data_IF_688510130151
#
_entry.id   IF_688510130151
#
_cell.length_a   1.000
_cell.length_b   1.000
_cell.length_c   1.000
_cell.angle_alpha   90.00
_cell.angle_beta   90.00
_cell.angle_gamma   90.00
#
_symmetry.space_group_name_H-M   'P 1'
#
loop_
_entity.id
_entity.type
_entity.pdbx_description
1 polymer ?
#
# COMPACT_ATOMS: atom_id res chain seq x y z
N UNK A 1 19.76 33.52 -9.83
CA UNK A 1 18.10 32.89 -8.34
C UNK A 1 17.44 32.59 -9.00
N UNK A 2 16.67 33.44 -9.97
CA UNK A 2 15.26 32.91 -10.46
C UNK A 2 15.22 31.29 -11.27
N UNK A 3 16.29 31.54 -12.39
CA UNK A 3 16.29 30.32 -13.13
C UNK A 3 16.26 28.27 -11.86
N UNK A 4 16.86 29.25 -11.36
CA UNK A 4 17.19 28.25 -10.00
C UNK A 4 15.79 27.42 -9.32
N UNK A 5 15.46 28.47 -8.89
CA UNK A 5 13.58 28.10 -8.20
C UNK A 5 12.94 27.85 -9.02
N UNK A 6 12.89 27.94 -10.60
CA UNK A 6 11.62 27.63 -11.56
C UNK A 6 12.14 26.31 -12.17
N UNK A 7 12.96 25.87 -11.76
CA UNK A 7 13.81 24.14 -11.68
C UNK A 7 12.78 23.57 -10.52
N UNK A 8 13.34 24.47 -9.33
CA UNK A 8 13.45 23.59 -8.06
C UNK A 8 12.08 23.56 -7.72
N UNK A 9 11.14 24.30 -7.55
CA UNK A 9 9.81 24.31 -7.35
C UNK A 9 9.28 23.00 -7.54
N UNK A 10 9.00 22.76 -8.82
CA UNK A 10 7.73 21.56 -9.58
C UNK A 10 8.64 20.32 -8.86
N UNK A 11 9.84 19.68 -8.84
CA UNK A 11 10.53 18.19 -8.18
C UNK A 11 9.92 18.99 -6.70
N UNK A 12 9.84 19.44 -5.88
CA UNK A 12 9.82 19.80 -4.70
C UNK A 12 7.72 19.86 -4.55
N UNK A 13 6.92 20.66 -5.13
CA UNK A 13 5.77 20.03 -5.23
C UNK A 13 5.24 18.66 -5.66
N UNK A 14 6.13 18.25 -6.35
CA UNK A 14 5.61 16.33 -7.20
C UNK A 14 6.49 15.85 -5.82
N UNK A 15 7.29 16.27 -5.25
CA UNK A 15 8.06 15.56 -4.08
C UNK A 15 6.91 15.15 -3.15
N UNK A 16 6.36 16.70 -2.86
CA UNK A 16 5.52 16.51 -1.59
C UNK A 16 4.03 15.71 -2.29
N UNK A 17 3.78 15.93 -3.21
CA UNK A 17 2.23 14.70 -3.79
C UNK A 17 2.91 13.26 -3.04
N UNK A 18 3.99 13.15 -3.85
CA UNK A 18 4.09 11.67 -3.49
C UNK A 18 4.31 11.44 -2.23
N UNK A 19 4.96 12.61 -1.14
CA UNK A 19 4.57 11.80 0.18
C UNK A 19 3.60 12.19 0.79
N UNK A 20 2.58 12.70 0.45
CA UNK A 20 0.97 12.28 0.87
C UNK A 20 0.75 11.27 0.54
N UNK A 21 0.82 11.13 -0.78
CA UNK A 21 0.55 9.77 -1.49
C UNK A 21 0.71 8.56 -0.75
N UNK A 22 2.43 8.48 -0.45
CA UNK A 22 2.92 7.22 1.02
C UNK A 22 2.53 7.08 1.94
N UNK A 23 2.31 8.25 2.83
CA UNK A 23 1.25 8.70 4.07
C UNK A 23 -0.04 8.22 3.71
N UNK A 24 -0.95 8.31 2.79
CA UNK A 24 -2.02 7.38 3.03
C UNK A 24 -1.78 5.60 2.80
N UNK A 25 -1.11 5.22 1.57
CA UNK A 25 -0.84 4.39 1.14
C UNK A 25 -0.27 3.22 3.05
N UNK A 26 0.17 4.07 3.48
CA UNK A 26 0.61 3.57 4.77
C UNK A 26 -0.11 3.78 6.14
N UNK A 27 -1.32 5.01 5.96
CA UNK A 27 -2.18 4.83 6.86
C UNK A 27 -2.93 3.68 6.31
N UNK A 28 -3.40 3.02 5.26
CA UNK A 28 -4.59 2.32 5.03
C UNK A 28 -3.73 0.59 5.55
N UNK A 29 -2.30 0.60 4.78
CA UNK A 29 -1.61 -0.67 5.54
C UNK A 29 -1.58 -1.06 6.90
N UNK A 30 -1.69 0.19 7.91
CA UNK A 30 -1.71 -0.18 9.43
C UNK A 30 -3.05 -0.10 9.88
N UNK A 31 -4.15 0.15 8.89
CA UNK A 31 -5.32 0.19 9.25
C UNK A 31 -5.78 -1.60 9.32
N UNK A 32 -5.49 -1.77 8.09
CA UNK A 32 -5.71 -3.53 7.95
C UNK A 32 -4.91 -4.18 8.76
N UNK A 33 -3.71 -4.25 8.75
CA UNK A 33 -3.29 -5.05 9.78
C UNK A 33 -3.30 -4.43 11.37
N UNK A 34 -4.07 -3.25 11.47
CA UNK A 34 -4.31 -3.09 12.83
C UNK A 34 -5.58 -3.91 13.20
N UNK A 35 -6.14 -3.92 11.86
CA UNK A 35 -7.88 -4.67 12.13
C UNK A 35 -7.57 -6.02 12.67
N UNK A 36 -6.80 -6.66 12.25
CA UNK A 36 -6.15 -7.98 12.67
C UNK A 36 -5.92 -7.95 14.54
N UNK A 37 -5.19 -7.23 14.86
CA UNK A 37 -4.97 -7.23 16.46
C UNK A 37 -6.05 -7.15 17.01
N UNK A 38 -5.71 -8.20 17.94
CA UNK A 38 -6.78 -8.31 19.58
C UNK A 38 -6.72 -7.99 20.38
N UNK A 39 -5.17 -7.84 21.22
CA UNK A 39 -4.91 -7.33 21.64
C UNK A 39 -3.44 -5.95 21.48
N UNK A 40 -3.89 -4.85 22.15
CA UNK A 40 -2.46 -4.04 22.63
C UNK A 40 -1.07 -4.43 22.09
N UNK A 41 -0.60 -5.73 23.21
CA UNK A 41 0.80 -5.96 22.54
C UNK A 41 0.51 -6.38 21.37
N UNK A 42 -0.62 -7.03 20.59
CA UNK A 42 -0.17 -7.55 19.32
C UNK A 42 -0.13 -6.70 18.12
N UNK A 43 -0.75 -5.13 18.56
CA UNK A 43 -0.49 -4.37 17.31
C UNK A 43 0.43 -3.65 17.02
N UNK A 44 1.52 -3.66 18.11
CA UNK A 44 2.75 -3.07 17.79
C UNK A 44 3.80 -4.38 16.61
N UNK A 45 3.37 -5.59 16.41
CA UNK A 45 4.44 -6.94 15.91
C UNK A 45 2.90 -7.21 14.84
N UNK A 46 1.63 -6.30 14.88
CA UNK A 46 0.86 -6.51 13.37
C UNK A 46 1.53 -5.35 12.30
N UNK A 47 2.13 -4.59 12.93
CA UNK A 47 2.62 -2.74 12.10
C UNK A 47 3.68 -3.32 11.87
N UNK A 48 4.44 -4.39 11.89
CA UNK A 48 5.77 -4.58 12.01
C UNK A 48 6.11 -4.98 10.46
N UNK A 49 5.09 -5.46 9.37
CA UNK A 49 5.48 -5.21 7.76
C UNK A 49 5.22 -3.51 7.50
N UNK A 50 4.44 -2.52 7.41
CA UNK A 50 4.78 -1.97 7.68
C UNK A 50 6.35 -1.02 7.56
N UNK A 51 6.82 -0.91 8.59
CA UNK A 51 8.08 -0.54 8.86
C UNK A 51 8.88 -1.35 8.44
N UNK A 52 8.90 -2.88 8.12
CA UNK A 52 9.87 -3.28 6.67
C UNK A 52 9.63 -2.69 5.39
N UNK A 53 8.59 -2.67 5.30
CA UNK A 53 8.06 -2.11 3.65
C UNK A 53 9.22 -0.76 3.48
N UNK A 54 8.40 0.44 4.43
CA UNK A 54 8.71 1.19 5.10
C UNK A 54 10.41 1.88 4.89
N UNK A 55 11.32 0.76 5.39
CA UNK A 55 12.96 0.90 5.92
C UNK A 55 13.45 0.36 4.18
N UNK A 56 12.66 -0.85 3.53
CA UNK A 56 13.11 -1.11 2.14
C UNK A 56 12.61 0.26 1.09
N UNK A 57 11.73 0.82 0.86
CA UNK A 57 11.82 1.70 -0.35
C UNK A 57 12.10 2.95 0.37
N UNK A 58 13.10 3.53 1.42
CA UNK A 58 14.06 4.28 1.74
C UNK A 58 15.62 3.98 1.54
N UNK A 59 15.92 2.34 1.55
CA UNK A 59 17.20 2.08 1.39
C UNK A 59 17.28 1.82 -0.69
N UNK A 60 15.79 1.76 -1.15
CA UNK A 60 16.09 1.53 -2.35
C UNK A 60 16.36 2.87 -2.94
N UNK A 61 15.29 4.29 -2.25
CA UNK A 61 15.81 5.29 -2.71
C UNK A 61 17.53 5.92 -2.32
N UNK A 62 17.97 5.62 -1.23
CA UNK A 62 19.66 5.67 -1.20
C UNK A 62 20.23 5.50 -2.36
N UNK A 63 19.75 3.84 -2.63
CA UNK A 63 20.83 3.41 -3.81
C UNK A 63 20.46 4.28 -5.07
N UNK A 64 19.18 4.46 -4.93
CA UNK A 64 18.91 5.69 -6.49
C UNK A 64 19.58 6.52 -6.34
N UNK A 65 19.86 7.37 -5.14
CA UNK A 65 20.90 8.80 -5.68
C UNK A 65 22.33 8.13 -6.37
N UNK A 66 23.19 7.03 -6.08
CA UNK A 66 23.79 6.93 -7.14
C UNK A 66 23.86 5.95 -7.72
N UNK A 67 22.53 4.85 -8.32
CA UNK A 67 21.90 4.22 -9.38
C UNK A 67 20.89 4.50 -9.92
N UNK A 68 20.79 5.73 -10.16
CA UNK A 68 19.14 5.93 -10.57
C UNK A 68 18.40 5.14 -11.61
N UNK A 69 19.23 4.78 -12.77
CA UNK A 69 18.79 4.24 -13.81
C UNK A 69 18.91 2.25 -13.34
N UNK A 70 19.10 1.88 -12.09
CA UNK A 70 19.05 0.54 -11.91
C UNK A 70 17.54 -0.17 -12.23
N UNK A 71 17.64 -1.41 -12.77
CA UNK A 71 16.45 -2.10 -12.18
C UNK A 71 15.39 -1.89 -11.12
N UNK A 72 16.19 -2.37 -9.97
CA UNK A 72 15.70 -1.94 -8.92
C UNK A 72 15.28 -0.46 -8.53
N UNK A 73 16.09 0.22 -8.68
CA UNK A 73 15.26 2.17 -8.39
C UNK A 73 14.20 1.96 -9.65
N UNK A 74 14.13 1.60 -11.31
CA UNK A 74 12.93 1.98 -11.58
C UNK A 74 11.15 1.29 -11.36
N UNK A 75 11.66 -0.53 -10.71
CA UNK A 75 10.87 -1.17 -10.54
C UNK A 75 10.37 -0.59 -9.33
N UNK A 76 10.68 -0.33 -8.32
CA UNK A 76 11.02 0.44 -6.57
C UNK A 76 9.90 1.67 -7.24
N UNK A 77 10.30 2.65 -8.04
CA UNK A 77 9.37 3.83 -8.26
C UNK A 77 8.09 3.57 -8.84
N UNK A 78 7.48 2.36 -9.23
CA UNK A 78 6.23 2.15 -9.68
C UNK A 78 5.50 1.80 -8.70
N UNK A 79 6.02 0.68 -7.79
CA UNK A 79 5.49 0.15 -6.79
C UNK A 79 4.79 0.80 -5.56
N UNK A 80 3.76 1.22 -5.22
CA UNK A 80 2.94 2.25 -4.60
C UNK A 80 3.69 1.94 -2.90
N UNK A 81 3.84 1.32 -2.50
CA UNK A 81 4.22 1.61 -0.99
C UNK A 81 6.02 2.00 -1.04
N UNK A 82 6.77 1.97 -2.29
CA UNK A 82 8.25 2.26 -2.51
C UNK A 82 8.05 3.69 -2.75
N UNK A 83 7.40 3.81 -3.99
CA UNK A 83 7.55 4.88 -4.89
C UNK A 83 7.17 5.95 -4.28
N UNK A 84 7.13 6.41 -3.08
CA UNK A 84 7.13 7.43 -2.63
C UNK A 84 8.32 8.08 -1.47
N UNK A 85 8.84 7.40 -1.61
CA UNK A 85 10.75 6.90 -1.76
C UNK A 85 11.32 7.46 -2.52
N UNK A 86 11.02 6.19 -3.62
CA UNK A 86 12.03 6.29 -4.91
C UNK A 86 11.86 7.17 -6.06
N UNK A 87 10.78 7.72 -6.46
CA UNK A 87 10.37 8.75 -6.88
C UNK A 87 10.53 10.16 -7.08
N UNK A 88 11.02 10.31 -6.02
CA UNK A 88 11.59 11.83 -5.76
C UNK A 88 13.15 11.87 -5.76
N UNK A 89 13.41 10.65 -6.00
CA UNK A 89 14.80 10.48 -6.41
C UNK A 89 15.31 10.73 -7.85
N UNK A 90 14.85 9.86 -8.71
CA UNK A 90 14.60 10.04 -9.96
C UNK A 90 13.95 11.35 -10.50
N UNK A 91 12.98 11.83 -9.88
CA UNK A 91 12.33 13.36 -9.94
C UNK A 91 13.68 14.22 -10.05
N UNK A 92 14.68 14.17 -9.02
CA UNK A 92 15.85 14.81 -8.32
C UNK A 92 16.97 14.78 -9.15
N UNK A 93 17.07 13.14 -10.01
CA UNK A 93 17.82 13.20 -10.97
C UNK A 93 17.87 12.99 -12.04
N UNK A 94 16.40 14.30 -12.34
CA UNK A 94 16.32 14.02 -14.40
C UNK A 94 15.93 12.64 -14.52
N UNK A 95 15.88 11.22 -14.47
CA UNK A 95 15.87 10.30 -14.77
C UNK A 95 14.52 9.74 -15.44
N UNK A 96 13.64 10.42 -14.89
CA UNK A 96 11.66 10.16 -15.40
C UNK A 96 11.47 10.57 -16.45
N UNK A 97 10.59 10.50 -17.00
CA UNK A 97 9.89 11.02 -18.18
C UNK A 97 8.62 12.09 -17.72
N UNK A 98 8.41 12.87 -17.77
CA UNK A 98 6.80 13.59 -17.97
C UNK A 98 6.05 12.56 -17.53
N UNK A 99 5.54 11.23 -18.62
CA UNK A 99 4.51 10.98 -18.84
C UNK A 99 5.03 10.04 -18.20
N UNK A 100 5.52 8.99 -17.68
CA UNK A 100 6.08 8.28 -16.56
C UNK A 100 5.76 8.55 -15.19
N UNK A 101 5.68 10.10 -14.57
CA UNK A 101 5.79 10.62 -13.57
C UNK A 101 3.74 10.16 -13.48
N UNK A 102 2.71 10.86 -14.95
CA UNK A 102 1.64 10.78 -14.70
C UNK A 102 1.42 9.47 -14.60
N UNK A 103 1.42 8.35 -15.34
CA UNK A 103 1.37 7.21 -15.15
C UNK A 103 1.68 6.79 -13.78
N UNK A 104 2.33 6.64 -13.30
CA UNK A 104 3.01 6.25 -11.61
C UNK A 104 2.23 7.11 -11.02
N UNK A 105 1.59 8.04 -10.55
CA UNK A 105 0.86 8.62 -10.00
C UNK A 105 -0.70 8.61 -10.06
N UNK A 106 -1.15 8.21 -11.78
CA UNK A 106 -2.20 7.32 -11.59
C UNK A 106 -2.36 6.21 -10.95
N UNK A 107 -1.47 5.13 -11.46
CA UNK A 107 -1.33 3.90 -11.01
C UNK A 107 -1.23 3.41 -10.02
N UNK A 108 -0.61 4.51 -8.62
CA UNK A 108 -0.22 4.41 -7.53
C UNK A 108 -1.64 4.61 -6.77
N UNK A 109 -2.32 5.80 -7.38
CA UNK A 109 -3.71 6.47 -6.88
C UNK A 109 -4.91 5.33 -6.84
N UNK A 110 -4.84 4.58 -8.17
CA UNK A 110 -5.80 3.87 -8.36
C UNK A 110 -5.53 2.34 -7.41
N UNK A 111 -4.44 1.82 -7.00
CA UNK A 111 -4.30 0.87 -6.53
C UNK A 111 -4.31 1.54 -4.69
N UNK A 112 -4.28 2.94 -4.09
CA UNK A 112 -4.73 3.39 -3.08
C UNK A 112 -6.31 3.09 -2.85
N UNK A 113 -7.38 3.83 -3.81
CA UNK A 113 -8.44 3.71 -3.63
C UNK A 113 -9.19 2.04 -3.47
N UNK A 114 -8.32 0.87 -4.33
CA UNK A 114 -8.51 -0.81 -4.18
C UNK A 114 -7.91 -1.06 -2.74
N UNK A 115 -6.67 -0.54 -2.26
CA UNK A 115 -6.49 -0.73 -1.00
C UNK A 115 -7.27 -0.23 0.10
N UNK A 116 -8.06 1.00 -0.23
CA UNK A 116 -8.73 1.75 1.06
C UNK A 116 -10.03 0.61 1.11
N UNK A 117 -10.62 0.40 -0.36
CA UNK A 117 -12.04 -0.40 -0.36
C UNK A 117 -11.57 -1.66 0.08
N UNK A 118 -10.65 -2.43 0.14
CA UNK A 118 -9.98 -3.59 0.72
C UNK A 118 -10.05 -3.79 2.17
N UNK A 119 -9.62 -2.22 2.61
CA UNK A 119 -9.32 -1.99 4.33
C UNK A 119 -10.52 -1.65 4.92
N UNK A 120 -11.43 -1.50 4.38
CA UNK A 120 -12.69 -0.58 4.92
C UNK A 120 -13.69 -2.76 5.57
N UNK A 121 -13.81 -3.23 3.99
CA UNK A 121 -14.02 -4.69 3.93
C UNK A 121 -13.72 -5.54 5.42
N UNK A 122 -11.89 -5.49 5.39
CA UNK A 122 -11.86 -6.28 6.07
C UNK A 122 -11.98 -5.73 7.86
N UNK A 123 -11.87 -4.42 7.57
CA UNK A 123 -12.52 -3.54 9.46
C UNK A 123 -14.02 -4.02 9.29
N UNK A 124 -14.57 -3.93 8.29
CA UNK A 124 -15.78 -4.32 8.61
C UNK A 124 -16.27 -5.68 8.81
N UNK A 125 -15.05 -6.73 8.28
CA UNK A 125 -15.68 -7.79 9.09
C UNK A 125 -15.23 -8.43 10.11
N UNK A 126 -14.27 -7.46 10.77
CA UNK A 126 -13.83 -7.65 11.97
C UNK A 126 -14.02 -7.46 13.08
N UNK A 127 -14.74 -5.95 12.53
CA UNK A 127 -15.48 -5.20 13.96
C UNK A 127 -17.27 -5.61 14.09
N UNK A 128 -17.72 -5.52 13.04
CA UNK A 128 -19.22 -6.63 13.11
C UNK A 128 -19.51 -8.16 12.78
N UNK A 129 -17.97 -8.86 13.23
CA UNK A 129 -18.13 -9.93 13.28
C UNK A 129 -18.57 -10.41 15.27
N UNK A 130 -18.52 -8.99 16.21
CA UNK A 130 -18.52 -9.33 16.97
C UNK A 130 -20.10 -10.07 17.52
N UNK A 131 -21.03 -10.05 16.46
CA UNK A 131 -22.70 -10.48 16.51
C UNK A 131 -23.03 -11.88 15.93
N UNK A 132 -22.44 -12.79 16.10
CA UNK A 132 -22.64 -14.12 15.62
C UNK A 132 -21.89 -14.95 14.22
N UNK A 133 -20.70 -15.11 14.49
CA UNK A 133 -20.32 -16.11 13.50
C UNK A 133 -20.38 -15.76 11.64
N UNK A 134 -18.98 -15.04 12.00
CA UNK A 134 -18.30 -15.00 10.54
C UNK A 134 -18.47 -15.77 9.36
N UNK A 135 -18.37 -15.19 8.28
CA UNK A 135 -18.47 -15.85 7.00
C UNK A 135 -18.19 -17.31 6.65
N UNK A 136 -16.91 -17.56 7.23
CA UNK A 136 -16.54 -18.78 7.05
C UNK A 136 -17.25 -20.03 7.90
N UNK A 137 -18.00 -19.23 9.13
CA UNK A 137 -18.80 -20.44 9.91
C UNK A 137 -20.36 -20.81 9.00
N UNK A 138 -20.83 -19.21 8.51
CA UNK A 138 -21.79 -19.41 6.97
C UNK A 138 -21.36 -20.42 5.79
N UNK A 139 -20.11 -20.51 5.33
CA UNK A 139 -19.51 -21.08 4.44
C UNK A 139 -20.11 -22.37 4.71
N UNK A 140 -18.87 -23.12 5.98
CA UNK A 140 -18.81 -23.89 6.54
C UNK A 140 -19.93 -25.33 6.69
N UNK A 141 -21.25 -24.46 7.63
CA UNK A 141 -22.39 -24.75 7.50
C UNK A 141 -23.56 -24.91 5.59
N UNK A 142 -23.04 -23.94 5.35
CA UNK A 142 -23.52 -24.20 3.95
C UNK A 142 -22.82 -25.06 3.17
N UNK A 143 -22.05 -25.72 3.29
CA UNK A 143 -21.47 -26.76 2.84
C UNK A 143 -21.57 -28.06 3.58
N UNK A 144 -21.70 -28.06 4.85
CA UNK A 144 -22.05 -29.33 5.53
C UNK A 144 -23.16 -29.44 5.51
N UNK A 145 -24.36 -28.85 4.98
CA UNK A 145 -25.71 -28.62 4.70
C UNK A 145 -25.91 -29.60 3.59
N UNK A 146 -25.21 -29.29 2.43
CA UNK A 146 -25.28 -29.75 1.01
C UNK A 146 -25.00 -31.01 1.16
N UNK A 147 -23.94 -31.63 2.23
CA UNK A 147 -23.07 -33.14 2.12
C UNK A 147 -24.11 -33.91 3.17
N UNK A 148 -25.33 -33.45 3.69
CA UNK A 148 -26.48 -34.21 4.74
C UNK A 148 -27.42 -34.17 3.75
N UNK A 149 -27.65 -33.03 2.59
CA UNK A 149 -28.93 -33.34 1.62
C UNK A 149 -28.24 -35.12 0.93
N UNK A 150 -27.53 -35.15 0.23
CA UNK A 150 -26.86 -35.62 -0.63
C UNK A 150 -27.05 -37.38 0.42
N UNK A 151 -26.74 -37.50 1.55
CA UNK A 151 -26.46 -38.74 2.22
C UNK A 151 -28.03 -39.12 2.97
N UNK A 152 -29.24 -38.44 2.31
CA UNK A 152 -30.53 -38.91 2.86
C UNK A 152 -31.33 -39.40 1.57
N UNK A 153 -30.71 -39.28 0.18
CA UNK A 153 -31.30 -40.06 -0.86
C UNK A 153 -30.44 -41.13 -1.59
N UNK A 154 -29.92 -42.07 -0.89
CA UNK A 154 -29.04 -43.16 -0.95
C UNK A 154 -30.06 -44.16 -0.32
#
# INVERSE_FOLDING_TARGET
FKPLLLGILPIFGLSLVFALMGMLAYMILSVLLGSIATRLEDVQKSIQPVIFTTIIGFYIAIYGLQQPNSPVVVIGSWVPFTSPFVMPVRLATETVSNLEIVLCLLGCFAFMVFAFWLALTFYKATVLSTSDKGVIHAFKRSYSLWKSEKGQKA
#
